data_IF_628189753234
#
_entry.id   IF_628189753234
#
_cell.length_a   1.000
_cell.length_b   1.000
_cell.length_c   1.000
_cell.angle_alpha   90.00
_cell.angle_beta   90.00
_cell.angle_gamma   90.00
#
_symmetry.space_group_name_H-M   'P 1'
#
loop_
_entity.id
_entity.type
_entity.pdbx_description
1 polymer ?
#
# COMPACT_ATOMS: atom_id res chain seq x y z
N UNK A 1 -7.92 -0.11 14.38
CA UNK A 1 -6.97 -1.16 14.40
C UNK A 1 -7.26 -1.68 15.84
N UNK A 2 -7.00 -0.68 17.35
CA UNK A 2 -6.62 -1.24 18.50
C UNK A 2 -8.06 -1.84 18.89
N UNK A 3 -9.23 -1.60 18.64
CA UNK A 3 -10.12 -1.93 19.20
C UNK A 3 -10.76 -3.47 18.94
N UNK A 4 -10.00 -3.66 17.62
CA UNK A 4 -9.96 -5.25 17.12
C UNK A 4 -9.05 -5.81 18.18
N UNK A 5 -7.59 -5.39 18.02
CA UNK A 5 -6.72 -5.93 19.02
C UNK A 5 -7.08 -6.03 20.04
N UNK A 6 -8.42 -5.26 20.65
CA UNK A 6 -8.10 -5.72 22.01
C UNK A 6 -9.43 -7.07 21.85
N UNK A 7 -10.56 -7.15 21.09
CA UNK A 7 -11.04 -8.26 21.20
C UNK A 7 -10.33 -9.41 20.79
N UNK A 8 -9.33 -9.56 19.54
CA UNK A 8 -8.41 -10.11 19.77
C UNK A 8 -7.51 -11.07 20.91
N UNK A 9 -7.61 -10.29 22.28
CA UNK A 9 -6.76 -10.60 23.32
C UNK A 9 -7.89 -11.21 24.09
N UNK A 10 -9.20 -10.49 23.70
CA UNK A 10 -10.03 -11.04 24.75
C UNK A 10 -10.33 -12.75 24.33
N UNK A 11 -10.17 -13.23 23.39
CA UNK A 11 -10.89 -14.41 22.56
C UNK A 11 -9.59 -15.10 22.48
N UNK A 12 -8.38 -14.60 22.62
CA UNK A 12 -6.81 -14.98 22.88
C UNK A 12 -6.55 -15.74 21.64
N UNK A 13 -6.85 -14.89 20.25
CA UNK A 13 -6.91 -15.22 19.16
C UNK A 13 -5.26 -14.63 18.36
N UNK A 14 -4.85 -14.59 17.76
CA UNK A 14 -4.05 -13.46 16.86
C UNK A 14 -4.60 -12.63 15.94
N UNK A 15 -5.55 -13.32 14.54
CA UNK A 15 -5.97 -11.91 13.74
C UNK A 15 -7.24 -12.65 13.77
N UNK A 16 -7.68 -12.16 12.87
CA UNK A 16 -9.22 -11.63 12.11
C UNK A 16 -9.66 -12.94 11.69
N UNK A 17 -9.35 -13.68 11.08
CA UNK A 17 -9.59 -14.95 10.70
C UNK A 17 -9.76 -16.33 11.64
N UNK A 18 -8.86 -16.24 13.08
CA UNK A 18 -9.52 -17.11 14.51
C UNK A 18 -10.65 -16.33 14.53
N UNK A 19 -10.50 -15.13 15.24
CA UNK A 19 -11.80 -13.82 15.42
C UNK A 19 -13.08 -14.16 14.64
N UNK A 20 -13.26 -14.49 13.84
CA UNK A 20 -14.23 -14.70 12.77
C UNK A 20 -14.93 -16.04 13.43
N UNK A 21 -14.17 -17.70 14.24
CA UNK A 21 -14.58 -18.28 14.46
C UNK A 21 -15.53 -17.94 15.69
N UNK A 22 -15.48 -16.91 16.60
CA UNK A 22 -16.13 -16.61 17.29
C UNK A 22 -17.30 -15.57 17.25
N UNK A 23 -17.29 -14.35 16.69
CA UNK A 23 -17.79 -13.30 16.36
C UNK A 23 -17.64 -13.01 14.86
N UNK A 24 -18.78 -12.64 13.92
CA UNK A 24 -18.77 -11.28 12.51
C UNK A 24 -18.00 -10.34 13.04
N UNK A 25 -17.00 -10.24 12.27
CA UNK A 25 -16.64 -8.82 11.96
C UNK A 25 -15.90 -8.77 10.61
N UNK A 26 -16.01 -7.15 10.34
CA UNK A 26 -16.28 -7.16 8.82
C UNK A 26 -14.34 -6.87 8.56
N UNK A 27 -13.93 -7.12 6.97
CA UNK A 27 -12.73 -6.98 6.35
C UNK A 27 -13.15 -5.24 6.11
N UNK A 28 -12.05 -4.03 6.12
CA UNK A 28 -12.08 -2.87 5.77
C UNK A 28 -11.03 -2.88 4.74
N UNK A 29 -11.60 -1.98 3.99
CA UNK A 29 -10.82 -1.87 2.69
C UNK A 29 -10.46 -0.58 2.44
N UNK A 30 -9.62 0.30 2.39
CA UNK A 30 -9.71 1.49 2.46
C UNK A 30 -9.03 1.82 1.03
N UNK A 31 -10.00 3.18 0.62
CA UNK A 31 -9.28 3.63 -0.83
C UNK A 31 -9.06 5.14 -0.77
N UNK A 32 -7.67 5.27 -0.92
CA UNK A 32 -7.33 6.79 -1.03
C UNK A 32 -7.45 6.84 -2.74
N UNK A 33 -7.69 7.82 -3.38
CA UNK A 33 -7.33 8.46 -4.52
C UNK A 33 -6.60 9.73 -4.25
N UNK A 34 -5.27 9.89 -5.18
CA UNK A 34 -4.22 10.91 -4.75
C UNK A 34 -3.78 10.87 -4.19
N UNK A 35 -3.30 9.49 -3.73
CA UNK A 35 -2.47 9.22 -2.30
C UNK A 35 -0.96 10.08 -2.45
N UNK A 36 -0.37 10.88 -3.27
CA UNK A 36 0.68 11.46 -2.73
C UNK A 36 -0.26 13.27 -2.25
N UNK A 37 -0.99 13.07 -2.59
CA UNK A 37 -1.88 14.59 -1.54
C UNK A 37 -1.43 14.23 -0.01
N UNK A 38 -1.89 13.28 0.38
CA UNK A 38 -1.51 13.10 1.63
C UNK A 38 -0.23 13.65 2.28
N UNK A 39 0.91 13.41 1.22
CA UNK A 39 2.24 14.38 1.57
C UNK A 39 2.22 15.76 1.23
N UNK A 40 1.25 16.27 0.74
CA UNK A 40 1.42 17.94 0.17
C UNK A 40 1.22 18.77 1.49
N UNK A 41 0.50 18.63 2.54
CA UNK A 41 0.91 18.79 3.93
C UNK A 41 2.08 19.43 5.07
N UNK A 42 2.06 19.83 5.74
CA UNK A 42 3.40 20.35 6.34
C UNK A 42 4.19 19.34 7.27
N UNK A 43 5.31 19.29 7.73
CA UNK A 43 6.66 18.19 8.01
C UNK A 43 5.91 17.57 9.25
N UNK A 44 5.11 17.88 10.10
CA UNK A 44 4.56 17.49 11.04
C UNK A 44 3.34 16.76 11.09
N UNK A 45 2.36 16.87 10.12
CA UNK A 45 1.28 16.16 9.21
C UNK A 45 1.92 14.98 8.54
N UNK A 46 2.40 15.72 7.67
CA UNK A 46 3.70 13.97 6.73
C UNK A 46 4.14 13.08 8.03
N UNK A 47 4.85 13.43 9.01
CA UNK A 47 4.98 12.67 10.11
C UNK A 47 3.92 11.38 10.40
N UNK A 48 3.07 12.37 10.86
CA UNK A 48 2.07 11.45 11.41
C UNK A 48 1.29 10.41 10.20
N UNK A 49 0.76 11.19 9.20
CA UNK A 49 0.07 9.88 8.20
C UNK A 49 1.40 8.96 8.14
N UNK A 50 2.51 9.26 7.89
CA UNK A 50 4.07 8.12 7.45
C UNK A 50 3.26 7.11 8.69
N UNK A 51 3.37 7.66 10.11
CA UNK A 51 2.84 6.93 11.14
C UNK A 51 2.33 5.81 11.14
N UNK A 52 0.77 6.07 10.62
CA UNK A 52 -0.47 5.58 10.51
C UNK A 52 -0.93 5.02 9.59
N UNK A 53 0.03 5.07 8.01
CA UNK A 53 0.34 3.76 6.84
C UNK A 53 0.90 2.89 7.43
N UNK A 54 2.39 3.71 8.03
CA UNK A 54 3.37 2.43 8.56
C UNK A 54 2.35 1.54 9.44
N UNK A 55 1.56 1.89 10.21
CA UNK A 55 1.33 0.91 11.26
C UNK A 55 -0.26 -0.04 10.39
N UNK A 56 -1.14 0.82 9.69
CA UNK A 56 -2.02 -0.21 8.94
C UNK A 56 -0.99 -0.92 7.94
N UNK A 57 -0.11 -0.39 7.35
CA UNK A 57 0.91 -1.82 6.34
C UNK A 57 1.35 -2.99 6.66
N UNK A 58 2.21 -2.76 8.65
CA UNK A 58 2.44 -3.80 9.41
C UNK A 58 1.44 -4.70 9.90
N UNK A 59 0.38 -3.86 10.29
CA UNK A 59 -0.64 -4.95 10.89
C UNK A 59 -1.97 -5.03 10.01
N UNK A 60 -2.18 -4.41 9.23
CA UNK A 60 -3.55 -4.47 8.00
C UNK A 60 -3.74 -5.65 8.17
N UNK A 61 -2.73 -7.05 7.49
CA UNK A 61 -3.20 -8.13 7.25
C UNK A 61 -3.91 -8.66 7.98
N UNK A 62 -3.73 -9.21 9.56
CA UNK A 62 -3.93 -9.47 10.86
C UNK A 62 -5.29 -8.93 11.09
N UNK A 63 -5.06 -8.01 11.05
CA UNK A 63 -6.47 -7.25 11.33
C UNK A 63 -7.64 -7.02 10.29
N UNK A 64 -7.52 -7.27 9.12
CA UNK A 64 -8.21 -7.45 7.70
C UNK A 64 -8.13 -6.04 7.55
N UNK A 65 -7.53 -5.21 7.43
CA UNK A 65 -7.49 -3.91 6.64
C UNK A 65 -6.53 -4.00 5.88
N UNK A 66 -7.44 -3.68 4.75
CA UNK A 66 -6.40 -3.60 3.43
C UNK A 66 -6.52 -2.01 2.59
N UNK A 67 -5.42 -1.41 2.28
CA UNK A 67 -5.11 -0.11 1.75
C UNK A 67 -4.99 -0.59 0.08
N UNK A 68 -5.82 0.17 -0.27
CA UNK A 68 -5.81 0.20 -1.71
C UNK A 68 -5.06 1.65 -1.99
N UNK A 69 -4.10 2.86 -2.65
CA UNK A 69 -3.70 3.76 -3.14
C UNK A 69 -3.79 3.93 -4.84
N UNK A 70 -4.37 4.92 -5.00
CA UNK A 70 -4.23 5.28 -6.38
C UNK A 70 -3.77 6.95 -6.84
N UNK A 71 -2.99 6.93 -7.52
CA UNK A 71 -2.51 8.10 -7.77
C UNK A 71 -1.83 8.20 -9.57
N UNK A 72 -1.94 9.62 -9.56
CA UNK A 72 -1.46 9.90 -11.53
C UNK A 72 -0.14 10.01 -11.44
N UNK A 73 0.61 10.38 -10.23
CA UNK A 73 1.88 10.57 -10.60
C UNK A 73 2.90 10.45 -9.08
N UNK A 74 3.96 9.58 -9.48
CA UNK A 74 4.80 10.03 -7.94
C UNK A 74 5.83 10.93 -7.70
N UNK A 75 5.94 11.48 -8.81
CA UNK A 75 6.77 12.76 -9.28
C UNK A 75 7.18 13.87 -7.97
N UNK A 76 7.83 14.02 -7.99
CA UNK A 76 8.46 15.04 -6.66
C UNK A 76 7.71 14.39 -4.91
N UNK A 77 7.73 13.16 -5.34
CA UNK A 77 6.49 12.87 -4.41
C UNK A 77 7.71 12.70 -2.65
N UNK A 78 6.91 13.31 -1.38
CA UNK A 78 7.69 13.22 -0.53
C UNK A 78 7.48 12.12 0.46
N UNK A 79 7.33 10.92 0.05
CA UNK A 79 6.99 10.03 -0.27
C UNK A 79 8.29 8.99 0.68
N UNK A 80 8.49 8.82 1.79
CA UNK A 80 9.92 7.91 2.29
C UNK A 80 9.89 6.82 1.67
N UNK A 81 11.19 6.19 1.01
CA UNK A 81 11.57 4.82 0.20
C UNK A 81 11.22 4.25 1.44
N UNK A 82 11.15 4.24 2.77
CA UNK A 82 10.61 2.93 4.03
C UNK A 82 9.26 3.07 3.61
N UNK A 83 8.23 3.78 3.14
CA UNK A 83 6.70 3.45 2.93
C UNK A 83 6.77 3.19 1.99
N UNK A 84 7.96 3.40 0.77
CA UNK A 84 7.67 2.63 -0.96
C UNK A 84 7.70 1.51 -0.75
N UNK A 85 9.16 0.92 0.13
CA UNK A 85 9.45 -0.64 0.46
C UNK A 85 7.69 -1.69 1.23
N UNK A 86 7.09 -0.58 1.84
CA UNK A 86 6.58 -1.54 2.79
C UNK A 86 4.85 -1.87 1.76
N UNK A 87 4.98 -1.52 0.24
CA UNK A 87 3.96 -1.12 -0.49
C UNK A 87 4.07 -2.01 -1.29
N UNK A 88 3.86 -3.68 -1.07
CA UNK A 88 4.23 -5.24 -2.35
C UNK A 88 4.36 -5.31 -3.08
N UNK A 89 2.68 -4.88 -3.61
CA UNK A 89 1.91 -4.73 -4.58
C UNK A 89 1.32 -3.29 -5.35
N UNK A 90 2.28 -3.49 -6.68
CA UNK A 90 1.64 -1.91 -7.48
C UNK A 90 1.18 -2.89 -8.62
N UNK A 91 0.28 -1.85 -9.19
CA UNK A 91 -0.53 -2.18 -10.73
C UNK A 91 -0.08 -0.57 -10.97
N UNK A 92 0.57 -0.77 -11.80
CA UNK A 92 0.82 0.38 -12.99
C UNK A 92 0.46 0.34 -13.98
N UNK A 93 -0.47 1.43 -14.83
CA UNK A 93 -0.63 1.55 -16.30
C UNK A 93 0.38 2.54 -16.51
N UNK A 94 -0.06 2.66 -18.48
CA UNK A 94 0.97 3.36 -19.11
C UNK A 94 1.70 4.95 -17.93
N UNK A 95 2.63 4.94 -18.36
CA UNK A 95 3.16 6.55 -17.47
C UNK A 95 4.24 6.43 -18.37
N UNK A 96 5.24 7.48 -17.92
CA UNK A 96 6.77 7.82 -17.82
C UNK A 96 7.26 7.38 -17.60
N UNK A 97 8.77 6.62 -17.92
CA UNK A 97 9.77 6.04 -17.30
C UNK A 97 10.07 6.35 -16.30
N UNK A 98 10.19 7.59 -15.69
CA UNK A 98 10.64 8.17 -14.56
C UNK A 98 9.40 7.53 -13.04
N UNK A 99 8.44 7.67 -13.15
CA UNK A 99 7.25 7.58 -12.36
C UNK A 99 7.46 5.91 -12.78
N UNK A 100 7.58 5.18 -13.98
CA UNK A 100 7.83 3.74 -13.82
C UNK A 100 8.86 3.11 -13.17
N UNK A 101 9.76 3.87 -12.88
CA UNK A 101 11.14 3.51 -12.27
C UNK A 101 10.74 3.82 -10.61
N UNK A 102 10.15 4.84 -10.52
CA UNK A 102 9.64 5.28 -8.78
C UNK A 102 9.03 4.24 -8.72
N UNK A 103 7.75 3.10 -8.83
CA UNK A 103 6.69 2.26 -8.83
C UNK A 103 7.13 1.56 -8.77
N UNK A 104 7.98 0.82 -10.09
CA UNK A 104 8.33 -0.30 -10.30
C UNK A 104 9.57 -0.56 -10.17
N UNK A 105 10.40 0.06 -10.02
CA UNK A 105 12.26 -0.25 -10.46
C UNK A 105 12.33 -0.62 -11.47
N UNK A 106 11.72 -0.61 -12.68
CA UNK A 106 12.44 -0.43 -13.83
C UNK A 106 11.35 0.30 -15.00
N UNK A 107 11.60 0.62 -16.15
CA UNK A 107 10.72 1.33 -17.06
C UNK A 107 9.49 0.62 -17.86
N UNK A 108 9.28 -0.34 -17.57
CA UNK A 108 8.27 -1.32 -18.18
C UNK A 108 7.00 -0.95 -18.67
N UNK A 109 6.72 -0.09 -17.52
CA UNK A 109 5.20 0.59 -17.41
C UNK A 109 5.08 1.55 -18.81
N UNK A 110 6.50 2.34 -18.80
CA UNK A 110 6.41 2.87 -20.82
C UNK A 110 6.45 2.42 -21.73
N UNK A 111 6.32 1.28 -22.00
CA UNK A 111 6.59 0.68 -22.89
C UNK A 111 5.32 0.06 -23.07
N UNK A 112 4.10 -0.29 -22.25
CA UNK A 112 2.44 -0.32 -22.48
C UNK A 112 1.92 -0.12 -23.66
N UNK A 113 1.12 -0.75 -24.19
CA UNK A 113 0.26 0.04 -25.22
C UNK A 113 -1.02 -0.40 -25.24
N UNK A 114 -2.10 0.72 -25.33
CA UNK A 114 -3.24 0.64 -24.96
C UNK A 114 -4.00 0.40 -24.02
N UNK A 115 -5.20 -0.33 -23.27
CA UNK A 115 -5.60 -0.57 -22.20
C UNK A 115 -5.34 -1.74 -21.23
N UNK A 116 -3.74 -1.89 -21.68
CA UNK A 116 -2.71 -2.76 -20.79
C UNK A 116 -2.14 -2.58 -19.16
N UNK A 117 -1.77 -3.01 -18.30
CA UNK A 117 -1.29 -2.90 -17.14
C UNK A 117 -0.22 -3.83 -16.37
N UNK A 118 0.86 -3.72 -15.97
CA UNK A 118 2.11 -4.39 -15.34
C UNK A 118 1.58 -4.59 -13.68
N UNK A 119 1.70 -5.39 -13.39
CA UNK A 119 1.82 -5.84 -11.71
C UNK A 119 3.36 -6.33 -11.17
N UNK A 120 3.69 -5.43 -10.11
CA UNK A 120 4.91 -5.84 -9.42
C UNK A 120 4.77 -6.44 -8.13
N UNK A 121 5.03 -7.36 -7.93
CA UNK A 121 4.50 -7.97 -6.39
C UNK A 121 6.30 -7.67 -5.73
N UNK A 122 6.86 -7.50 -6.28
CA UNK A 122 8.38 -7.33 -5.47
C UNK A 122 8.71 -5.83 -4.89
N UNK A 123 7.64 -5.22 -4.20
CA UNK A 123 8.06 -3.79 -3.40
C UNK A 123 8.53 -2.66 -4.52
N UNK A 124 8.83 -2.93 -5.82
CA UNK A 124 8.77 -1.57 -6.55
C UNK A 124 10.58 -2.03 -7.11
N UNK A 125 11.26 -3.12 -6.77
CA UNK A 125 12.18 -3.77 -7.21
C UNK A 125 11.97 -4.46 -8.59
N UNK A 126 13.01 -4.48 -9.55
CA UNK A 126 12.91 -5.14 -10.92
C UNK A 126 12.03 -6.12 -10.67
N UNK A 127 11.45 -7.01 -11.29
CA UNK A 127 11.35 -8.35 -11.52
C UNK A 127 12.30 -9.06 -12.18
N UNK A 128 13.23 -9.95 -11.82
CA UNK A 128 14.25 -10.49 -12.12
C UNK A 128 13.99 -12.01 -12.89
N UNK A 129 12.46 -11.68 -13.44
CA UNK A 129 12.05 -13.18 -13.92
C UNK A 129 11.54 -12.29 -15.39
N UNK A 130 12.12 -13.09 -16.53
CA UNK A 130 11.43 -12.50 -17.89
C UNK A 130 10.13 -13.22 -18.33
N UNK A 131 9.18 -12.36 -18.29
CA UNK A 131 8.00 -12.66 -19.03
C UNK A 131 8.11 -13.46 -19.93
#
# INVERSE_FOLDING_TARGET
>A
MQERANCFKEFEVKDLQDYRKHKEMPRFIVVVDEFQDLFNSSSKEKGAVERHLTNSLKKGRSHGIHLISATQTMHGDNISSSLKVQIANCIALTMDAEDSDSILGDGVACELVGSEGTFNNNGGHKNTTPR
#
